data_IF_878503125870
#
_entry.id   IF_878503125870
#
_cell.length_a   1.000
_cell.length_b   1.000
_cell.length_c   1.000
_cell.angle_alpha   90.00
_cell.angle_beta   90.00
_cell.angle_gamma   90.00
#
_symmetry.space_group_name_H-M   'P 1'
#
loop_
_entity.id
_entity.type
_entity.pdbx_description
1 polymer ?
#
# COMPACT_ATOMS: atom_id res chain seq x y z
N UNK A 1 -39.78 48.11 43.22
CA UNK A 1 -39.61 46.95 43.70
C UNK A 1 -39.23 45.92 41.96
N UNK A 2 -40.36 45.87 40.98
CA UNK A 2 -40.28 45.58 40.06
C UNK A 2 -39.20 45.56 38.92
N UNK A 3 -38.47 46.92 38.95
CA UNK A 3 -37.80 47.60 38.06
C UNK A 3 -36.52 46.63 38.19
N UNK A 4 -36.28 46.54 39.18
CA UNK A 4 -34.25 45.77 39.98
C UNK A 4 -34.85 44.22 39.65
N UNK A 5 -35.44 43.76 39.43
CA UNK A 5 -35.63 42.39 39.22
C UNK A 5 -35.25 41.82 37.66
N UNK A 6 -36.21 42.75 36.71
CA UNK A 6 -36.00 43.06 35.76
C UNK A 6 -34.55 42.85 34.97
N UNK A 7 -33.60 44.16 35.58
CA UNK A 7 -32.54 44.48 35.06
C UNK A 7 -31.44 43.04 35.88
N UNK A 8 -31.57 42.43 36.90
CA UNK A 8 -31.27 41.29 37.31
C UNK A 8 -31.10 40.47 36.67
N UNK A 9 -32.33 39.91 36.08
CA UNK A 9 -32.61 39.08 34.69
C UNK A 9 -32.58 39.13 33.49
N UNK A 10 -32.29 40.69 33.02
CA UNK A 10 -31.71 40.98 32.06
C UNK A 10 -29.87 40.72 31.95
N UNK A 11 -29.07 41.10 33.26
CA UNK A 11 -27.78 40.91 33.49
C UNK A 11 -27.69 39.37 33.35
N UNK A 12 -28.42 38.27 33.89
CA UNK A 12 -28.69 36.86 33.68
C UNK A 12 -28.59 36.34 32.48
N UNK A 13 -29.52 36.89 31.41
CA UNK A 13 -29.30 36.60 30.44
C UNK A 13 -28.61 36.42 29.15
N UNK A 14 -28.03 38.02 29.45
CA UNK A 14 -26.75 38.29 28.56
C UNK A 14 -25.29 37.62 29.61
N UNK A 15 -25.02 37.18 30.55
CA UNK A 15 -24.40 36.12 31.19
C UNK A 15 -24.33 35.06 30.46
N UNK A 16 -25.28 34.62 29.87
CA UNK A 16 -25.46 33.08 29.43
C UNK A 16 -25.25 32.60 27.76
N UNK A 17 -24.48 34.52 27.19
CA UNK A 17 -24.45 33.94 25.93
C UNK A 17 -22.64 34.12 25.68
N UNK A 18 -22.34 33.11 25.93
CA UNK A 18 -21.01 32.95 26.08
C UNK A 18 -20.83 31.97 24.36
N UNK A 19 -20.92 32.49 23.62
CA UNK A 19 -20.94 31.98 22.14
C UNK A 19 -19.51 31.09 22.23
N UNK A 20 -19.23 30.17 22.27
CA UNK A 20 -17.54 29.96 22.14
C UNK A 20 -16.98 29.44 20.08
N UNK A 21 -17.05 31.03 20.28
CA UNK A 21 -16.13 30.84 18.96
C UNK A 21 -15.12 30.11 18.90
N UNK A 22 -15.26 29.02 18.41
CA UNK A 22 -13.60 28.03 18.23
C UNK A 22 -13.74 29.13 16.70
N UNK A 23 -11.98 29.43 17.07
CA UNK A 23 -11.74 29.68 16.06
C UNK A 23 -11.10 28.75 15.62
N UNK A 24 -11.32 28.74 14.20
CA UNK A 24 -10.72 27.51 13.39
C UNK A 24 -9.35 27.59 13.34
N UNK A 25 -8.41 26.76 14.57
CA UNK A 25 -7.18 26.97 14.67
C UNK A 25 -6.55 26.17 13.11
N UNK A 26 -5.41 27.17 12.35
CA UNK A 26 -4.79 27.26 11.55
C UNK A 26 -3.94 25.53 11.79
N UNK A 27 -4.63 24.57 11.79
CA UNK A 27 -3.82 23.16 11.79
C UNK A 27 -2.89 23.21 10.26
N UNK A 28 -2.04 22.35 10.18
CA UNK A 28 -0.89 22.24 9.12
C UNK A 28 -2.21 20.98 8.40
N UNK A 29 -2.38 20.80 7.16
CA UNK A 29 -3.17 20.55 6.24
C UNK A 29 -2.52 18.94 6.39
N UNK A 30 -3.68 17.44 7.00
CA UNK A 30 -3.29 16.70 7.46
C UNK A 30 -3.40 15.95 8.86
N UNK A 31 -2.80 17.04 9.44
CA UNK A 31 -3.12 16.65 11.00
C UNK A 31 -4.09 16.61 11.80
N UNK A 32 -4.80 15.80 12.25
CA UNK A 32 -6.09 15.61 12.73
C UNK A 32 -5.46 15.38 14.19
N UNK A 33 -6.41 16.15 15.67
CA UNK A 33 -6.67 15.59 17.04
C UNK A 33 -7.65 14.44 17.38
N UNK A 34 -6.87 13.47 17.30
CA UNK A 34 -8.40 11.92 17.94
C UNK A 34 -8.38 12.54 19.50
N UNK A 35 -9.16 13.06 19.46
CA UNK A 35 -9.66 12.93 21.52
C UNK A 35 -9.87 12.02 21.79
N UNK A 36 -9.62 11.53 22.61
CA UNK A 36 -9.69 10.22 23.57
C UNK A 36 -10.22 10.73 24.94
N UNK A 37 -11.20 9.64 25.43
CA UNK A 37 -11.86 9.70 26.68
C UNK A 37 -10.54 8.63 27.35
N UNK A 38 -9.67 9.56 28.31
CA UNK A 38 -8.99 9.29 29.21
C UNK A 38 -9.74 8.44 30.20
N UNK A 39 -8.81 7.21 30.65
CA UNK A 39 -9.88 6.75 32.02
C UNK A 39 -8.94 7.37 33.08
N UNK A 40 -9.75 8.28 33.91
CA UNK A 40 -9.24 8.93 35.33
C UNK A 40 -8.09 10.52 35.08
N UNK A 41 -8.11 10.69 33.76
CA UNK A 41 -6.99 12.13 33.55
C UNK A 41 -7.17 12.74 32.03
N UNK A 42 -8.90 13.44 32.12
CA UNK A 42 -8.82 14.23 30.85
C UNK A 42 -8.46 13.85 29.70
N UNK A 43 -9.35 14.30 28.48
CA UNK A 43 -8.71 14.30 27.54
C UNK A 43 -7.23 14.55 27.34
N UNK A 44 -7.45 12.69 26.40
CA UNK A 44 -5.97 12.50 26.08
C UNK A 44 -6.27 12.97 24.43
N UNK A 45 -5.37 14.04 23.61
CA UNK A 45 -5.25 14.47 22.56
C UNK A 45 -4.17 13.67 22.31
N UNK A 46 -4.35 12.88 20.90
CA UNK A 46 -3.23 12.71 19.82
C UNK A 46 -3.65 13.06 18.21
N UNK A 47 -2.26 13.79 18.25
CA UNK A 47 -2.31 13.85 16.79
C UNK A 47 -1.43 13.11 15.95
N UNK A 48 -2.34 13.02 14.94
CA UNK A 48 -2.21 11.72 13.80
C UNK A 48 -2.13 12.66 12.26
N UNK A 49 -1.84 11.81 11.14
CA UNK A 49 -2.29 11.66 10.43
C UNK A 49 -3.36 10.83 9.19
N UNK A 50 -3.93 11.21 8.79
CA UNK A 50 -4.57 11.27 8.04
C UNK A 50 -3.99 10.74 6.70
N UNK A 51 -4.29 9.57 6.00
CA UNK A 51 -3.63 9.57 4.62
C UNK A 51 -4.93 8.96 3.81
N UNK A 52 -5.31 9.58 2.55
CA UNK A 52 -6.49 9.20 2.04
C UNK A 52 -6.33 7.43 1.39
N UNK A 53 -7.05 6.36 1.55
CA UNK A 53 -7.09 5.19 1.07
C UNK A 53 -6.06 5.04 -0.24
N UNK A 54 -6.68 5.43 -1.30
CA UNK A 54 -6.08 5.47 -2.61
C UNK A 54 -4.84 6.09 -2.67
N UNK A 55 -3.61 6.67 -1.75
CA UNK A 55 -3.06 6.64 -1.85
C UNK A 55 -1.98 5.68 -1.04
N UNK A 56 -2.85 5.30 -0.01
CA UNK A 56 -2.07 3.92 0.78
C UNK A 56 -1.98 2.61 -0.42
N UNK A 57 -3.42 2.39 -0.84
CA UNK A 57 -3.39 1.25 -1.48
C UNK A 57 -2.16 0.98 -2.58
N UNK A 58 -2.49 2.42 -3.62
CA UNK A 58 -1.34 2.04 -4.43
C UNK A 58 -0.33 2.75 -3.92
N UNK A 59 0.31 2.89 -2.77
CA UNK A 59 1.61 2.99 -2.36
C UNK A 59 2.76 2.40 -2.92
N UNK A 60 3.98 3.06 -3.42
CA UNK A 60 4.93 3.07 -4.80
C UNK A 60 4.27 1.65 -5.27
N UNK A 61 3.32 1.65 -6.27
CA UNK A 61 2.54 0.96 -7.28
C UNK A 61 2.45 2.21 -8.53
N UNK A 62 3.07 1.68 -9.32
CA UNK A 62 2.87 2.45 -10.62
C UNK A 62 0.93 1.54 -11.29
N UNK A 63 0.29 2.53 -11.78
CA UNK A 63 -0.75 2.42 -11.58
C UNK A 63 -1.24 2.05 -13.16
N UNK A 64 -2.01 1.53 -13.77
CA UNK A 64 -1.40 1.06 -15.00
C UNK A 64 -2.87 1.60 -15.99
N UNK A 65 -2.39 2.46 -16.64
CA UNK A 65 -3.73 2.86 -18.22
C UNK A 65 -4.30 2.18 -18.22
N UNK A 66 -3.91 1.42 -19.57
CA UNK A 66 -4.72 0.38 -20.24
C UNK A 66 -4.60 -0.93 -19.48
N UNK A 67 -5.91 -1.42 -19.95
CA UNK A 67 -5.93 -3.36 -19.90
C UNK A 67 -4.64 -4.22 -20.14
N UNK A 68 -4.32 -3.99 -21.46
CA UNK A 68 -3.16 -4.81 -22.10
C UNK A 68 -1.88 -4.09 -21.20
N UNK A 69 -1.81 -3.04 -20.21
CA UNK A 69 -0.43 -2.51 -19.93
C UNK A 69 0.35 -3.09 -18.78
N UNK A 70 -0.76 -3.96 -17.84
CA UNK A 70 -0.45 -4.53 -16.60
C UNK A 70 1.66 -5.13 -16.60
N UNK A 71 2.08 -5.67 -17.61
CA UNK A 71 3.28 -5.71 -17.48
C UNK A 71 4.11 -4.60 -17.95
N UNK A 72 3.83 -3.52 -18.38
CA UNK A 72 4.54 -2.43 -17.95
C UNK A 72 4.56 -1.46 -17.43
N UNK A 73 3.76 -1.58 -16.55
CA UNK A 73 2.93 -0.66 -15.05
C UNK A 73 4.06 -1.92 -14.34
N UNK A 74 3.88 -3.20 -14.20
CA UNK A 74 4.75 -4.05 -13.40
C UNK A 74 6.19 -3.80 -13.33
N UNK A 75 6.54 -3.90 -14.36
CA UNK A 75 8.22 -3.44 -15.00
C UNK A 75 8.35 -1.97 -14.10
N UNK A 76 7.47 -0.95 -14.50
CA UNK A 76 7.79 0.11 -13.96
C UNK A 76 7.86 0.49 -12.82
N UNK A 77 7.20 -0.33 -11.81
CA UNK A 77 7.05 -0.59 -10.41
C UNK A 77 8.06 -1.23 -9.89
N UNK A 78 8.73 -1.75 -10.15
CA UNK A 78 10.13 -2.59 -10.04
C UNK A 78 11.36 -1.14 -10.59
N UNK A 79 11.33 -0.99 -11.67
CA UNK A 79 12.16 -0.22 -12.25
C UNK A 79 12.16 1.37 -11.21
N UNK A 80 11.16 1.65 -10.74
CA UNK A 80 11.04 3.04 -10.34
C UNK A 80 11.06 3.03 -8.48
N UNK A 81 10.25 2.07 -7.80
CA UNK A 81 10.57 2.06 -6.43
C UNK A 81 11.50 1.22 -5.86
N UNK A 82 11.97 -0.24 -6.22
CA UNK A 82 12.73 -0.96 -6.44
C UNK A 82 14.52 -0.49 -6.30
N UNK A 83 14.27 -0.07 -7.73
CA UNK A 83 16.05 0.19 -8.76
C UNK A 83 16.51 2.47 -8.67
N UNK A 84 15.24 2.73 -8.10
CA UNK A 84 15.04 4.24 -8.48
C UNK A 84 15.52 4.84 -10.03
N UNK A 85 14.99 3.92 -11.06
CA UNK A 85 14.87 4.58 -12.38
C UNK A 85 13.89 5.30 -12.53
N UNK A 86 13.78 6.73 -13.12
CA UNK A 86 12.69 7.40 -13.18
C UNK A 86 12.01 6.97 -14.64
N UNK A 87 11.31 6.16 -14.87
CA UNK A 87 10.62 5.84 -15.83
C UNK A 87 9.13 5.75 -16.15
N UNK A 88 8.54 6.10 -17.26
CA UNK A 88 6.90 6.57 -17.30
C UNK A 88 6.61 5.38 -17.70
N UNK A 89 5.58 4.35 -17.17
CA UNK A 89 4.64 3.39 -18.00
C UNK A 89 4.47 3.98 -19.65
N UNK A 90 4.12 4.63 -20.17
CA UNK A 90 4.40 5.13 -21.83
C UNK A 90 5.77 4.94 -22.34
N UNK A 91 6.70 5.17 -21.47
CA UNK A 91 8.27 5.24 -21.99
C UNK A 91 8.88 3.16 -22.06
N UNK A 92 8.53 2.93 -20.70
CA UNK A 92 8.39 1.37 -20.52
C UNK A 92 7.80 0.25 -21.96
N UNK A 93 6.53 0.98 -22.45
CA UNK A 93 5.51 0.02 -23.27
C UNK A 93 6.36 0.98 -24.60
N UNK A 94 6.92 2.09 -25.20
CA UNK A 94 7.61 2.36 -26.44
C UNK A 94 8.71 1.40 -26.52
N UNK A 95 9.10 1.26 -25.11
CA UNK A 95 10.98 1.06 -24.93
C UNK A 95 10.20 -0.99 -25.65
N UNK A 96 9.87 -1.09 -24.80
CA UNK A 96 9.23 -2.79 -24.99
C UNK A 96 8.97 -3.28 -26.66
N UNK A 97 7.51 -2.10 -27.10
CA UNK A 97 7.47 -2.21 -28.61
C UNK A 97 8.29 -2.07 -29.44
N UNK A 98 9.42 -1.60 -29.39
CA UNK A 98 10.89 -1.47 -30.37
C UNK A 98 11.84 -2.32 -29.85
N UNK A 99 12.00 -3.28 -28.64
CA UNK A 99 13.05 -3.86 -28.74
C UNK A 99 12.49 -4.98 -28.52
N UNK A 100 10.90 -5.30 -28.52
CA UNK A 100 10.03 -6.97 -28.25
C UNK A 100 9.79 -7.12 -29.81
N UNK A 101 9.63 -8.28 -29.93
CA UNK A 101 8.12 -9.02 -31.03
C UNK A 101 7.18 -8.01 -31.29
N UNK A 102 7.18 -6.79 -32.04
CA UNK A 102 5.76 -5.68 -32.47
C UNK A 102 4.45 -6.74 -32.88
N UNK A 103 4.60 -7.16 -34.17
CA UNK A 103 3.97 -8.31 -34.02
C UNK A 103 3.40 -9.24 -33.50
N UNK A 104 3.89 -9.95 -32.70
CA UNK A 104 3.26 -10.73 -31.30
C UNK A 104 2.54 -9.61 -30.48
N UNK A 105 3.06 -8.51 -29.70
CA UNK A 105 2.86 -7.69 -28.81
C UNK A 105 1.22 -7.18 -29.41
N UNK A 106 1.52 -7.02 -30.52
CA UNK A 106 0.00 -6.23 -31.11
C UNK A 106 -1.05 -7.34 -31.34
N UNK A 107 -0.61 -8.55 -31.99
CA UNK A 107 -1.81 -9.57 -31.81
C UNK A 107 -2.20 -10.37 -30.74
N UNK A 108 -1.53 -10.42 -29.52
CA UNK A 108 -1.50 -10.39 -27.99
C UNK A 108 -2.07 -9.91 -27.62
N UNK A 109 -2.39 -8.27 -27.91
CA UNK A 109 -2.61 -6.96 -26.59
C UNK A 109 -2.15 -6.95 -25.85
N UNK A 110 -0.80 -7.15 -25.59
CA UNK A 110 -0.02 -7.36 -24.29
C UNK A 110 1.34 -7.78 -24.67
N UNK A 111 2.11 -7.44 -22.83
CA UNK A 111 3.69 -7.26 -23.39
C UNK A 111 4.01 -9.27 -22.43
N UNK A 112 5.09 -9.56 -22.85
CA UNK A 112 5.81 -11.01 -22.33
C UNK A 112 6.79 -10.70 -21.50
N UNK A 113 7.42 -11.34 -20.92
CA UNK A 113 8.33 -11.61 -20.17
C UNK A 113 9.27 -11.41 -20.96
N UNK A 114 10.16 -12.02 -21.77
CA UNK A 114 10.60 -11.85 -22.96
C UNK A 114 10.73 -10.28 -23.32
N UNK A 115 9.62 -9.39 -23.71
CA UNK A 115 9.76 -8.22 -24.01
C UNK A 115 10.32 -7.46 -22.92
N UNK A 116 9.76 -7.73 -21.84
CA UNK A 116 10.50 -7.17 -20.46
C UNK A 116 11.90 -7.54 -20.21
N UNK A 117 12.76 -8.70 -20.61
CA UNK A 117 14.25 -8.88 -20.45
C UNK A 117 14.62 -8.11 -21.87
N UNK A 118 13.83 -7.88 -23.48
CA UNK A 118 14.96 -7.35 -23.79
C UNK A 118 14.90 -6.06 -23.46
N UNK A 119 13.82 -5.45 -23.46
CA UNK A 119 14.03 -3.82 -22.74
C UNK A 119 14.93 -3.66 -21.41
N UNK A 120 14.96 -4.33 -20.70
CA UNK A 120 15.52 -4.36 -19.50
C UNK A 120 17.31 -4.59 -19.95
N UNK A 121 17.59 -4.96 -20.66
CA UNK A 121 19.02 -5.25 -21.03
C UNK A 121 18.99 -3.99 -22.13
N UNK A 122 18.54 -3.65 -22.70
CA UNK A 122 19.11 -2.24 -23.54
C UNK A 122 19.31 -1.06 -22.76
N UNK A 123 18.61 -1.31 -21.26
CA UNK A 123 19.15 -0.29 -20.23
C UNK A 123 20.63 -0.66 -19.55
N UNK A 124 20.82 -2.19 -19.70
CA UNK A 124 22.13 -2.40 -18.87
C UNK A 124 22.11 -2.83 -17.89
N UNK A 125 20.41 -3.51 -17.60
CA UNK A 125 20.92 -3.64 -16.20
C UNK A 125 20.20 -5.19 -16.19
N UNK A 126 20.57 -5.95 -15.39
CA UNK A 126 20.47 -7.63 -15.20
C UNK A 126 19.48 -7.41 -14.45
N UNK A 127 19.18 -9.23 -15.86
CA UNK A 127 17.41 -9.26 -15.71
C UNK A 127 17.15 -11.20 -16.29
N UNK A 128 16.65 -11.90 -15.19
CA UNK A 128 16.46 -13.10 -15.53
C UNK A 128 14.89 -13.77 -15.51
N UNK A 129 14.91 -14.69 -15.70
CA UNK A 129 13.59 -15.28 -16.04
C UNK A 129 13.27 -16.46 -15.08
N UNK A 130 12.85 -17.47 -14.19
CA UNK A 130 13.07 -18.78 -13.51
C UNK A 130 11.88 -19.11 -13.75
N UNK A 131 11.97 -20.75 -13.39
CA UNK A 131 10.77 -21.84 -12.67
C UNK A 131 10.80 -21.67 -11.49
N UNK A 132 10.41 -21.29 -10.64
CA UNK A 132 10.74 -21.65 -9.09
C UNK A 132 9.23 -22.28 -8.46
N UNK A 133 9.19 -23.20 -7.59
CA UNK A 133 8.05 -23.97 -6.26
C UNK A 133 8.17 -22.77 -5.51
N UNK A 134 7.21 -22.75 -4.78
CA UNK A 134 6.37 -22.20 -3.26
C UNK A 134 7.64 -21.96 -2.81
N UNK A 135 8.33 -22.88 -2.20
CA UNK A 135 8.97 -23.66 -1.34
C UNK A 135 10.12 -22.00 -1.44
N UNK A 136 10.52 -21.67 -2.65
CA UNK A 136 12.09 -21.04 -3.60
C UNK A 136 11.27 -19.54 -2.92
N UNK A 137 10.00 -19.56 -3.06
CA UNK A 137 8.99 -18.00 -3.17
C UNK A 137 9.84 -17.69 -1.07
N UNK A 138 9.80 -18.33 -0.38
CA UNK A 138 10.16 -17.90 0.98
C UNK A 138 11.38 -17.73 1.07
N UNK A 139 12.26 -17.99 0.45
CA UNK A 139 13.63 -17.67 0.28
C UNK A 139 14.02 -16.12 -0.62
N UNK A 140 13.03 -15.78 -1.23
CA UNK A 140 12.97 -14.74 -2.59
C UNK A 140 13.32 -13.34 -2.02
N UNK A 141 14.95 -13.31 -2.43
CA UNK A 141 15.58 -11.79 -1.57
C UNK A 141 14.89 -10.59 -2.35
N UNK A 142 14.61 -10.20 -3.71
CA UNK A 142 14.23 -9.49 -4.34
C UNK A 142 12.73 -10.02 -5.35
N UNK A 143 12.11 -8.32 -5.28
CA UNK A 143 10.51 -8.42 -5.46
C UNK A 143 10.70 -9.09 -7.14
N UNK A 144 9.81 -10.03 -7.38
CA UNK A 144 9.57 -10.25 -8.74
C UNK A 144 8.35 -10.00 -9.52
N UNK A 145 8.47 -10.15 -10.97
CA UNK A 145 7.36 -10.05 -11.86
C UNK A 145 6.69 -11.38 -11.73
N UNK A 146 5.33 -12.03 -11.44
CA UNK A 146 5.09 -13.25 -11.48
C UNK A 146 3.56 -12.57 -12.61
N UNK A 147 3.41 -13.80 -13.63
CA UNK A 147 2.17 -14.43 -14.20
C UNK A 147 1.44 -14.57 -13.13
N UNK A 148 -0.34 -14.05 -13.11
CA UNK A 148 -1.14 -14.64 -11.91
C UNK A 148 -2.68 -15.09 -13.12
N UNK A 149 -3.38 -16.16 -13.00
CA UNK A 149 -4.50 -16.19 -13.42
C UNK A 149 -5.60 -15.49 -12.85
N UNK A 150 -6.09 -14.83 -13.14
CA UNK A 150 -7.12 -14.14 -11.87
C UNK A 150 -8.22 -13.37 -12.87
N UNK A 151 -9.85 -14.07 -12.14
CA UNK A 151 -10.84 -13.76 -13.02
C UNK A 151 -11.29 -13.95 -14.57
N UNK A 152 -10.31 -15.22 -15.25
CA UNK A 152 -10.61 -15.90 -16.41
C UNK A 152 -9.35 -15.01 -17.47
N UNK A 153 -8.39 -14.15 -16.52
CA UNK A 153 -7.76 -13.67 -17.92
C UNK A 153 -5.88 -13.29 -16.74
N UNK A 154 -5.33 -13.47 -18.08
CA UNK A 154 -3.39 -13.34 -17.09
C UNK A 154 -2.84 -12.50 -17.10
N UNK A 155 -2.46 -11.89 -16.17
CA UNK A 155 -2.25 -10.62 -15.13
C UNK A 155 -0.77 -10.96 -14.93
N UNK A 156 -0.28 -9.44 -15.09
CA UNK A 156 1.27 -9.11 -14.24
C UNK A 156 1.02 -8.63 -13.14
N UNK A 157 1.49 -9.33 -11.55
CA UNK A 157 1.65 -8.47 -10.68
C UNK A 157 2.97 -8.08 -9.90
N UNK A 158 3.45 -7.71 -9.31
CA UNK A 158 4.99 -7.71 -8.52
C UNK A 158 4.45 -8.51 -7.54
N UNK A 159 4.99 -9.21 -7.30
CA UNK A 159 5.47 -9.86 -5.88
C UNK A 159 6.40 -9.56 -5.26
N UNK A 160 5.99 -8.85 -4.15
CA UNK A 160 6.82 -8.17 -2.93
C UNK A 160 7.66 -9.09 -2.35
N UNK A 161 7.08 -10.57 -1.56
CA UNK A 161 7.69 -11.44 -0.93
C UNK A 161 6.48 -12.04 -0.30
N UNK A 162 7.17 -12.86 0.68
CA UNK A 162 6.25 -13.94 1.57
C UNK A 162 6.40 -13.66 2.91
N UNK A 163 5.57 -13.30 3.93
CA UNK A 163 6.01 -13.50 5.62
C UNK A 163 4.96 -13.61 5.86
N UNK A 164 5.13 -15.50 6.89
CA UNK A 164 4.30 -15.48 7.75
C UNK A 164 3.11 -16.66 6.96
N UNK A 165 3.40 -17.31 5.77
CA UNK A 165 2.66 -17.35 5.00
C UNK A 165 1.30 -16.60 4.03
N UNK A 166 1.78 -15.41 4.30
CA UNK A 166 0.87 -14.21 3.57
C UNK A 166 1.99 -14.22 2.81
N UNK A 167 1.55 -14.00 0.93
CA UNK A 167 2.16 -13.23 -0.17
C UNK A 167 1.99 -12.44 -0.49
N UNK A 168 2.31 -10.84 -0.57
CA UNK A 168 2.53 -9.43 -0.44
C UNK A 168 2.66 -9.31 -1.72
N UNK A 169 1.60 -8.46 -2.63
CA UNK A 169 1.53 -8.38 -3.90
C UNK A 169 1.14 -7.13 -4.27
N UNK A 170 1.94 -5.99 -5.16
CA UNK A 170 1.77 -5.24 -5.71
C UNK A 170 1.11 -5.57 -6.99
N UNK A 171 -0.06 -5.14 -7.25
CA UNK A 171 -1.03 -4.95 -8.27
C UNK A 171 -1.36 -3.52 -9.03
N UNK A 172 -0.78 -3.88 -10.30
CA UNK A 172 -0.92 -2.32 -11.01
C UNK A 172 -2.56 -1.53 -11.01
N UNK A 173 -3.35 -2.65 -11.17
CA UNK A 173 -5.13 -2.37 -11.41
C UNK A 173 -5.54 -2.51 -10.11
N UNK A 174 -5.15 -3.08 -9.06
CA UNK A 174 -6.10 -3.31 -7.88
C UNK A 174 -4.94 -2.87 -6.74
N UNK A 175 -3.87 -2.45 -6.85
CA UNK A 175 -3.30 -1.89 -5.63
C UNK A 175 -2.08 -3.34 -4.93
N UNK A 176 -1.84 -2.55 -3.58
CA UNK A 176 -0.93 -3.69 -2.75
C UNK A 176 -2.76 -4.83 -2.08
N UNK A 177 -2.35 -5.73 -2.58
CA UNK A 177 -3.31 -6.81 -2.30
C UNK A 177 -2.67 -7.94 -1.66
N UNK A 178 -3.25 -9.00 -0.93
CA UNK A 178 -2.46 -10.19 0.17
C UNK A 178 -3.05 -11.07 -0.82
N UNK A 179 -2.20 -12.74 -0.25
CA UNK A 179 -3.19 -13.91 -0.89
C UNK A 179 -2.59 -14.93 0.41
N UNK A 180 -3.30 -15.67 0.78
CA UNK A 180 -2.58 -16.71 1.56
C UNK A 180 -1.60 -17.53 0.48
N UNK A 181 -0.46 -18.41 1.09
CA UNK A 181 0.22 -19.23 0.05
C UNK A 181 -0.25 -19.74 -0.57
N UNK A 182 -1.37 -20.86 -0.10
CA UNK A 182 -2.32 -21.50 -0.90
C UNK A 182 -3.09 -21.27 -1.41
N UNK A 183 -3.82 -20.06 -1.91
CA UNK A 183 -4.66 -19.08 -2.71
C UNK A 183 -3.43 -18.81 -3.88
N UNK A 184 -2.58 -18.40 -3.56
CA UNK A 184 -1.23 -17.94 -4.49
C UNK A 184 -0.69 -18.95 -5.29
N UNK A 185 -1.04 -20.10 -4.75
CA UNK A 185 -0.30 -21.29 -6.05
C UNK A 185 -1.19 -21.69 -6.55
N UNK A 186 -2.33 -21.58 -6.56
CA UNK A 186 -3.54 -21.71 -7.15
C UNK A 186 -3.98 -20.84 -8.60
N UNK A 187 -3.56 -19.40 -8.35
CA UNK A 187 -3.65 -18.01 -8.98
C UNK A 187 -1.75 -18.11 -9.77
N UNK A 188 -1.03 -18.75 -9.39
CA UNK A 188 0.36 -18.70 -9.99
C UNK A 188 0.64 -19.16 -11.14
N UNK A 189 0.46 -18.79 -12.43
CA UNK A 189 0.55 -19.33 -14.04
C UNK A 189 1.93 -19.99 -13.83
N UNK A 190 2.10 -21.31 -14.35
CA UNK A 190 3.12 -22.32 -14.71
C UNK A 190 4.50 -21.93 -13.53
N UNK A 191 4.41 -21.59 -12.78
CA UNK A 191 5.06 -21.47 -11.67
C UNK A 191 6.36 -20.58 -12.06
N UNK A 192 6.26 -19.26 -12.92
CA UNK A 192 7.45 -18.50 -13.13
C UNK A 192 7.64 -17.59 -12.86
N UNK A 193 8.51 -16.99 -12.84
CA UNK A 193 8.50 -15.69 -12.07
C UNK A 193 9.89 -14.74 -13.04
N UNK A 194 9.91 -13.07 -12.77
CA UNK A 194 11.36 -12.82 -13.70
C UNK A 194 11.77 -11.53 -12.68
N UNK A 195 13.01 -11.81 -12.15
CA UNK A 195 13.46 -11.03 -11.25
C UNK A 195 14.45 -9.83 -12.02
N UNK A 196 14.55 -8.70 -11.85
CA UNK A 196 15.58 -7.58 -12.20
C UNK A 196 16.31 -7.38 -10.82
N UNK A 197 17.96 -7.14 -11.45
CA UNK A 197 18.52 -7.17 -10.19
C UNK A 197 19.15 -5.78 -9.70
N UNK A 198 19.13 -5.08 -8.91
CA UNK A 198 20.02 -3.87 -8.68
C UNK A 198 21.35 -4.04 -9.56
N UNK A 199 21.88 -2.35 -9.95
CA UNK A 199 23.31 -2.73 -10.16
C UNK A 199 23.78 -2.53 -9.23
N UNK A 200 25.25 -3.67 -9.25
CA UNK A 200 25.80 -3.94 -8.37
C UNK A 200 27.01 -3.00 -7.33
N UNK A 201 27.05 -1.65 -7.92
CA UNK A 201 27.72 -0.85 -7.51
C UNK A 201 26.65 0.61 -6.96
N UNK A 202 25.70 0.53 -7.27
CA UNK A 202 24.85 1.36 -6.89
C UNK A 202 23.94 1.43 -5.41
N UNK A 203 23.76 2.29 -4.78
CA UNK A 203 22.56 2.48 -3.39
C UNK A 203 21.28 1.82 -4.05
N UNK A 204 20.31 1.53 -4.12
CA UNK A 204 18.90 1.20 -4.57
C UNK A 204 18.12 1.44 -3.61
N UNK A 205 16.53 1.87 -3.92
CA UNK A 205 16.11 2.61 -2.67
C UNK A 205 15.16 1.58 -2.00
N UNK A 206 14.87 0.29 -3.14
CA UNK A 206 14.07 -0.66 -1.72
C UNK A 206 13.17 -0.86 -1.69
N UNK A 207 11.93 -0.08 -2.12
CA UNK A 207 10.73 0.48 -1.11
C UNK A 207 10.18 -0.21 -1.80
N UNK A 208 10.01 -1.99 -2.07
CA UNK A 208 8.93 -2.85 -2.36
C UNK A 208 9.18 -3.48 -1.49
N UNK A 209 10.48 -3.70 -0.11
CA UNK A 209 11.02 -4.91 1.09
C UNK A 209 9.21 -4.28 1.35
N UNK A 210 9.07 -5.42 2.53
CA UNK A 210 7.92 -5.54 3.48
C UNK A 210 8.40 -4.96 4.83
N UNK A 211 7.58 -4.27 4.98
CA UNK A 211 8.04 -3.91 6.31
C UNK A 211 6.97 -4.34 7.73
N UNK A 212 6.62 -3.75 8.60
CA UNK A 212 5.93 -4.51 9.37
C UNK A 212 4.18 -2.72 9.72
N UNK A 213 4.41 -2.43 8.64
CA UNK A 213 2.97 -1.41 8.48
C UNK A 213 2.48 -1.15 6.99
N UNK A 214 2.72 -2.76 6.51
CA UNK A 214 2.01 -3.24 5.00
C UNK A 214 0.15 -3.35 5.48
N UNK A 215 -0.43 -3.51 4.43
CA UNK A 215 -2.02 -3.51 4.29
C UNK A 215 -1.81 -5.22 4.19
N UNK A 216 -3.31 -6.10 4.37
CA UNK A 216 -2.93 -6.74 4.45
C UNK A 216 -1.96 -7.66 6.08
N UNK A 217 -1.64 -6.77 6.93
CA UNK A 217 -0.87 -6.94 7.90
C UNK A 217 -2.09 -6.67 9.23
N UNK A 218 -3.10 -8.10 9.33
CA UNK A 218 -3.77 -8.08 10.12
C UNK A 218 -2.39 -8.79 11.59
N UNK A 219 -2.13 -8.02 12.35
CA UNK A 219 -1.04 -8.38 13.16
C UNK A 219 -1.60 -9.82 13.83
N UNK A 220 -0.93 -10.99 12.90
CA UNK A 220 -1.56 -12.45 12.97
C UNK A 220 -0.65 -12.55 14.50
N UNK A 221 0.25 -12.14 15.05
CA UNK A 221 0.69 -11.70 16.44
C UNK A 221 -0.95 -11.72 17.38
N UNK A 222 -2.05 -11.08 16.35
CA UNK A 222 -3.31 -10.89 17.57
C UNK A 222 -4.34 -12.27 17.35
N UNK A 223 -3.88 -13.55 16.72
CA UNK A 223 -4.58 -14.81 16.36
C UNK A 223 -3.50 -15.63 16.89
N UNK A 224 -3.50 -15.71 18.34
CA UNK A 224 -2.62 -16.57 19.14
C UNK A 224 -3.56 -18.00 19.22
N UNK A 225 -3.22 -18.95 19.48
CA UNK A 225 -3.78 -20.17 19.11
C UNK A 225 -4.32 -20.33 20.71
N UNK A 226 -3.99 -19.31 21.26
CA UNK A 226 -4.62 -19.75 22.70
C UNK A 226 -5.41 -18.16 23.35
N UNK A 227 -6.28 -17.91 23.46
CA UNK A 227 -6.82 -16.94 24.50
C UNK A 227 -5.87 -16.30 24.96
N UNK A 228 -5.55 -15.36 25.11
CA UNK A 228 -4.67 -14.74 26.08
C UNK A 228 -6.16 -13.69 26.92
N UNK A 229 -6.08 -13.91 27.51
CA UNK A 229 -7.07 -13.37 28.84
C UNK A 229 -6.41 -12.17 29.30
N UNK A 230 -5.79 -11.27 28.44
CA UNK A 230 -4.81 -10.12 29.75
C UNK A 230 -6.06 -8.90 29.96
N UNK A 231 -6.11 -8.08 30.30
CA UNK A 231 -7.00 -7.48 30.83
C UNK A 231 -6.50 -6.60 29.48
N UNK A 232 -7.94 -5.56 29.09
CA UNK A 232 -7.91 -4.82 27.92
C UNK A 232 -7.75 -3.27 28.51
N UNK A 233 -6.02 -3.67 28.09
CA UNK A 233 -5.18 -2.48 28.19
C UNK A 233 -5.59 -1.49 26.96
N UNK A 234 -4.99 0.08 27.13
CA UNK A 234 -5.91 1.50 26.88
C UNK A 234 -5.11 1.34 25.45
N UNK A 235 -3.92 -0.16 25.07
CA UNK A 235 -3.22 -0.02 24.21
C UNK A 235 -3.53 -0.49 23.03
N UNK A 236 -4.38 -1.17 23.32
CA UNK A 236 -5.58 -2.52 22.50
C UNK A 236 -6.37 -1.90 21.59
N UNK A 237 -7.59 -0.61 21.49
CA UNK A 237 -8.05 -0.51 21.06
C UNK A 237 -7.33 0.70 20.12
N UNK A 238 -6.73 1.14 20.49
CA UNK A 238 -5.37 2.40 19.96
C UNK A 238 -5.09 1.84 18.35
N UNK A 239 -4.33 0.45 18.37
CA UNK A 239 -4.25 -0.70 17.23
C UNK A 239 -5.13 -0.88 16.36
N UNK A 240 -6.35 -1.26 17.26
CA UNK A 240 -7.33 -1.25 16.11
C UNK A 240 -7.96 -0.18 15.41
N UNK A 241 -8.03 0.95 15.18
CA UNK A 241 -8.10 2.11 14.88
C UNK A 241 -6.90 2.89 13.67
N UNK A 242 -5.33 2.30 14.10
CA UNK A 242 -5.14 2.96 13.07
C UNK A 242 -4.59 1.88 12.22
N UNK A 243 -5.17 0.63 12.69
CA UNK A 243 -5.48 -0.45 11.13
C UNK A 243 -6.87 -0.79 9.86
N UNK A 244 -7.51 0.36 10.28
CA UNK A 244 -9.00 0.49 9.89
C UNK A 244 -9.42 0.14 9.27
N UNK A 245 -10.45 -0.29 9.27
CA UNK A 245 -11.71 -1.02 7.86
C UNK A 245 -12.07 -0.08 7.71
N UNK A 246 -12.20 0.83 7.00
CA UNK A 246 -13.30 2.33 6.88
C UNK A 246 -12.96 3.05 5.98
N UNK A 247 -12.14 2.97 5.23
CA UNK A 247 -11.37 4.13 3.78
C UNK A 247 -11.08 5.24 4.12
N UNK A 248 -9.97 4.88 5.53
CA UNK A 248 -9.22 6.18 6.22
C UNK A 248 -8.42 5.25 6.97
N UNK A 249 -7.11 5.70 6.95
CA UNK A 249 -5.89 5.27 8.11
C UNK A 249 -5.42 6.23 8.52
N UNK A 250 -5.11 5.76 9.85
CA UNK A 250 -4.60 6.58 10.53
C UNK A 250 -3.29 6.68 11.13
N UNK A 251 -2.35 7.47 11.13
CA UNK A 251 -0.96 7.51 11.43
C UNK A 251 -0.69 7.96 12.61
N UNK A 252 -0.47 7.50 14.07
CA UNK A 252 0.38 7.69 14.80
C UNK A 252 1.20 8.60 14.74
N UNK A 253 1.80 9.91 15.23
CA UNK A 253 2.99 10.56 15.81
C UNK A 253 3.85 9.78 16.61
#
# INVERSE_FOLDING_TARGET
>A
MLMLLASLVAIAISGAGLWSKHEPLDRPKEQFELQQAGVGGGPITQSVRMEPFSELKYRNITRQAFDYSCGSAALVTIMTYHLGFQVSEQQAMEGMLERGEKEKIIARRGFSLLDMKRYVASLNVESAGFRAEIKDLLNLEHPAIVPIDYAGSKHFVVLRGVRDGIVYIADPSAGNIVFSLKEFATLWDRNTLFIIYPPKNQPFPGKLALNDQELGVTDMDRVKDKGQLKALTDVLPMQRLINGNGGISIRAQ
#
